data_IF_031684505964
#
_entry.id   IF_031684505964
#
_cell.length_a   1.000
_cell.length_b   1.000
_cell.length_c   1.000
_cell.angle_alpha   90.00
_cell.angle_beta   90.00
_cell.angle_gamma   90.00
#
_symmetry.space_group_name_H-M   'P 1'
#
loop_
_entity.id
_entity.type
_entity.pdbx_description
1 polymer ?
#
# COMPACT_ATOMS: atom_id res chain seq x y z
N UNK A 1 6.93 7.35 -25.02
CA UNK A 1 7.96 6.19 -24.16
C UNK A 1 7.50 5.35 -23.16
N UNK A 2 8.06 3.84 -23.55
CA UNK A 2 7.73 2.92 -23.35
C UNK A 2 7.90 2.92 -21.98
N UNK A 3 6.95 2.45 -20.31
CA UNK A 3 6.75 2.52 -19.27
C UNK A 3 8.16 2.20 -18.75
N UNK A 4 8.84 0.91 -19.74
CA UNK A 4 10.49 0.73 -18.78
C UNK A 4 11.50 1.40 -19.42
N UNK A 5 11.36 2.82 -20.14
CA UNK A 5 12.12 3.75 -20.40
C UNK A 5 12.45 4.54 -19.24
N UNK A 6 11.32 4.97 -18.89
CA UNK A 6 10.56 6.06 -17.49
C UNK A 6 10.89 5.25 -16.57
N UNK A 7 11.09 3.77 -15.83
CA UNK A 7 11.27 3.31 -14.67
C UNK A 7 13.12 3.35 -14.93
N UNK A 8 13.67 3.02 -15.75
CA UNK A 8 15.48 2.89 -16.12
C UNK A 8 15.71 4.38 -15.86
N UNK A 9 15.14 5.47 -16.13
CA UNK A 9 15.40 7.07 -15.87
C UNK A 9 15.49 7.23 -14.73
N UNK A 10 14.37 6.53 -13.78
CA UNK A 10 14.24 6.82 -12.50
C UNK A 10 15.28 6.02 -11.55
N UNK A 11 15.68 5.17 -12.44
CA UNK A 11 16.89 4.31 -11.56
C UNK A 11 18.08 4.60 -11.55
N UNK A 12 18.55 5.73 -12.90
CA UNK A 12 19.73 6.60 -13.14
C UNK A 12 20.64 7.35 -12.30
N UNK A 13 19.54 8.29 -11.51
CA UNK A 13 20.43 9.35 -10.88
C UNK A 13 20.02 9.30 -9.08
N UNK A 14 20.95 9.15 -8.50
CA UNK A 14 20.51 8.99 -7.19
C UNK A 14 21.73 9.35 -6.19
N UNK A 15 22.96 9.80 -7.15
CA UNK A 15 23.99 10.40 -6.80
C UNK A 15 23.89 11.77 -5.74
N UNK A 16 24.47 12.11 -4.95
CA UNK A 16 24.72 13.18 -3.98
C UNK A 16 22.92 13.44 -2.87
N UNK A 17 22.50 12.18 -3.10
CA UNK A 17 21.40 12.10 -1.94
C UNK A 17 20.29 12.98 -2.47
N UNK A 18 19.00 12.83 -1.61
CA UNK A 18 17.33 13.28 -1.83
C UNK A 18 17.15 14.81 -1.40
N UNK A 19 18.37 15.05 -0.18
CA UNK A 19 18.51 16.75 0.53
C UNK A 19 19.78 17.41 -0.17
N UNK A 20 19.39 18.63 -0.49
CA UNK A 20 20.65 19.76 -0.33
C UNK A 20 21.20 19.48 1.50
N UNK A 21 22.48 19.33 1.31
CA UNK A 21 23.46 20.15 2.56
C UNK A 21 24.16 21.36 2.19
N UNK A 22 24.75 22.29 3.39
CA UNK A 22 25.31 22.90 3.05
C UNK A 22 26.03 23.50 2.20
N UNK A 23 27.09 22.77 2.27
CA UNK A 23 28.31 22.72 0.93
C UNK A 23 27.30 22.38 -0.55
N UNK A 24 26.28 21.80 -0.89
CA UNK A 24 25.83 21.71 -1.79
C UNK A 24 25.19 23.30 -2.52
N UNK A 25 24.89 23.71 -0.98
CA UNK A 25 23.96 25.13 -1.75
C UNK A 25 25.06 25.83 -2.44
N UNK A 26 24.52 26.34 -4.01
CA UNK A 26 24.90 26.96 -4.89
C UNK A 26 25.65 25.98 -5.99
N UNK A 27 25.43 24.22 -5.52
CA UNK A 27 26.77 23.86 -6.29
C UNK A 27 26.40 23.88 -7.96
N UNK A 28 27.96 23.71 -8.88
CA UNK A 28 27.55 23.74 -10.09
C UNK A 28 26.57 22.26 -10.76
N UNK A 29 25.43 22.22 -11.63
CA UNK A 29 24.45 21.80 -11.62
C UNK A 29 25.45 20.66 -12.07
N UNK A 30 24.82 19.03 -11.26
CA UNK A 30 25.51 18.05 -11.87
C UNK A 30 24.14 17.00 -12.06
N UNK A 31 24.11 16.82 -13.13
CA UNK A 31 22.59 15.80 -13.97
C UNK A 31 22.80 14.58 -13.43
N UNK A 32 24.20 13.66 -12.40
CA UNK A 32 23.66 12.54 -11.94
C UNK A 32 23.72 12.40 -10.44
N UNK A 33 22.88 13.59 -9.82
CA UNK A 33 22.36 13.74 -8.70
C UNK A 33 20.94 13.82 -8.36
N UNK A 34 20.22 13.18 -7.47
CA UNK A 34 19.07 12.64 -7.46
C UNK A 34 18.12 14.16 -7.87
N UNK A 35 18.45 15.43 -7.45
CA UNK A 35 17.77 16.39 -6.85
C UNK A 35 19.19 17.65 -6.85
N UNK A 36 18.42 18.66 -7.31
CA UNK A 36 19.69 19.66 -6.97
C UNK A 36 19.51 21.05 -6.32
N UNK A 37 20.79 21.45 -5.75
CA UNK A 37 20.72 22.74 -4.77
C UNK A 37 21.49 23.46 -5.91
N UNK A 38 21.31 24.20 -7.19
CA UNK A 38 21.76 24.93 -7.67
C UNK A 38 21.17 25.92 -8.15
N UNK A 39 21.72 27.26 -8.48
CA UNK A 39 20.57 28.32 -8.51
C UNK A 39 19.85 28.32 -9.83
N UNK A 40 19.52 27.21 -10.24
CA UNK A 40 18.51 27.04 -11.45
C UNK A 40 17.46 25.86 -11.12
N UNK A 41 17.80 25.59 -9.92
CA UNK A 41 16.60 24.20 -9.52
C UNK A 41 15.42 24.49 -9.81
N UNK A 42 14.76 25.94 -8.95
CA UNK A 42 13.71 25.99 -8.72
C UNK A 42 12.63 26.57 -10.41
N UNK A 43 13.33 26.93 -11.34
CA UNK A 43 12.91 27.04 -12.82
C UNK A 43 13.12 25.67 -13.25
N UNK A 44 14.05 24.66 -13.00
CA UNK A 44 13.96 23.72 -13.61
C UNK A 44 12.92 23.00 -12.88
N UNK A 45 12.49 22.74 -12.05
CA UNK A 45 11.44 22.01 -11.35
C UNK A 45 12.13 21.06 -10.52
N UNK A 46 13.36 20.61 -10.40
CA UNK A 46 14.17 19.74 -9.70
C UNK A 46 15.20 19.58 -8.58
N UNK A 47 14.40 20.60 -8.18
CA UNK A 47 15.25 20.95 -6.72
C UNK A 47 14.98 20.00 -5.80
N UNK A 48 15.65 19.92 -4.41
CA UNK A 48 15.43 19.00 -2.91
C UNK A 48 14.73 20.11 -2.53
N UNK A 49 13.86 19.01 -1.40
CA UNK A 49 12.48 19.26 -1.22
C UNK A 49 13.14 20.68 0.07
N UNK A 50 14.33 20.11 0.35
CA UNK A 50 14.86 20.60 1.46
C UNK A 50 15.76 22.12 1.19
N UNK A 51 15.72 22.51 -0.44
CA UNK A 51 16.56 23.19 -0.97
C UNK A 51 16.27 25.34 -0.41
N UNK A 52 14.78 25.53 -0.42
CA UNK A 52 14.57 26.69 -0.02
C UNK A 52 14.69 27.21 1.58
N UNK A 53 14.53 25.88 2.77
CA UNK A 53 14.53 26.24 3.51
C UNK A 53 16.21 26.27 3.92
N UNK A 54 16.93 25.32 3.45
CA UNK A 54 18.53 25.17 4.15
C UNK A 54 19.37 26.42 3.30
N UNK A 55 19.13 26.41 2.11
CA UNK A 55 20.14 27.15 1.07
C UNK A 55 19.38 29.18 1.00
N UNK A 56 18.15 28.95 1.26
CA UNK A 56 16.90 30.43 1.11
C UNK A 56 16.77 31.02 2.42
N UNK A 57 16.65 29.82 3.27
CA UNK A 57 16.74 30.58 4.78
C UNK A 57 15.01 30.61 4.90
N UNK A 58 13.97 30.30 4.43
CA UNK A 58 12.97 29.65 4.71
C UNK A 58 12.77 28.42 5.35
N UNK A 59 11.34 29.03 6.09
CA UNK A 59 11.29 27.85 7.50
C UNK A 59 10.64 26.22 6.80
N UNK A 60 10.44 25.39 7.48
CA UNK A 60 9.78 23.80 6.62
C UNK A 60 7.96 24.01 7.25
N UNK A 61 7.60 23.39 6.59
CA UNK A 61 6.30 23.51 6.39
C UNK A 61 5.95 23.00 7.67
N UNK A 62 6.27 21.54 8.57
CA UNK A 62 6.27 21.61 9.75
C UNK A 62 6.37 22.82 10.78
N UNK A 63 7.02 23.58 10.45
CA UNK A 63 7.69 24.91 11.39
C UNK A 63 6.47 26.00 11.22
N UNK A 64 5.46 26.12 10.03
CA UNK A 64 4.46 26.65 10.05
C UNK A 64 3.24 27.03 10.96
N UNK A 65 2.13 27.83 11.15
CA UNK A 65 0.97 27.29 12.13
C UNK A 65 -0.05 26.51 10.81
N UNK A 66 -0.88 26.06 11.73
CA UNK A 66 -2.48 25.82 11.10
C UNK A 66 -3.22 26.51 10.65
N UNK A 67 -3.17 26.81 9.62
CA UNK A 67 -4.32 27.74 9.22
C UNK A 67 -5.46 27.29 8.13
N UNK A 68 -6.53 28.49 8.85
CA UNK A 68 -7.89 27.51 7.99
C UNK A 68 -7.87 28.48 6.56
N UNK A 69 -7.83 26.90 5.40
CA UNK A 69 -7.92 27.21 4.07
C UNK A 69 -9.19 26.89 3.38
N UNK A 70 -9.48 28.24 3.43
CA UNK A 70 -11.34 28.61 3.09
C UNK A 70 -11.30 28.33 1.23
N UNK A 71 -9.96 29.01 0.66
CA UNK A 71 -10.20 28.58 -0.97
C UNK A 71 -8.61 28.55 -1.34
N UNK A 72 -9.00 27.50 -2.25
CA UNK A 72 -7.83 26.70 -2.82
C UNK A 72 -6.56 28.24 -3.02
N UNK A 73 -5.40 28.27 -3.12
CA UNK A 73 -4.44 29.00 -3.20
C UNK A 73 -3.63 28.12 -4.38
N UNK A 74 -3.83 28.47 -5.47
CA UNK A 74 -3.01 27.81 -6.74
C UNK A 74 -2.72 29.13 -7.17
N UNK A 75 -0.98 28.24 -7.94
CA UNK A 75 -0.46 29.40 -9.18
C UNK A 75 -1.05 29.31 -10.29
N UNK A 76 -0.76 30.56 -11.47
CA UNK A 76 -1.00 30.29 -12.52
C UNK A 76 -1.03 28.95 -13.05
N UNK A 77 -1.99 28.88 -13.68
CA UNK A 77 -2.03 27.35 -14.60
C UNK A 77 -2.95 26.46 -14.57
N UNK A 78 -2.96 26.25 -12.93
CA UNK A 78 -3.47 25.34 -12.71
C UNK A 78 -5.17 25.60 -12.50
N UNK A 79 -5.95 25.01 -12.94
CA UNK A 79 -7.76 25.31 -13.40
C UNK A 79 -8.04 24.44 -11.98
N UNK A 80 -7.64 23.97 -11.29
CA UNK A 80 -8.12 22.92 -9.88
C UNK A 80 -7.30 22.79 -9.52
N UNK A 81 -7.77 22.44 -8.14
CA UNK A 81 -6.52 21.83 -7.07
C UNK A 81 -6.05 20.19 -7.65
N UNK A 82 -5.47 19.76 -7.57
CA UNK A 82 -4.37 18.44 -7.95
C UNK A 82 -4.89 17.71 -6.41
N UNK A 83 -5.30 16.05 -6.44
CA UNK A 83 -5.31 15.48 -5.78
C UNK A 83 -4.24 14.82 -5.27
N UNK A 84 -3.77 14.17 -4.56
CA UNK A 84 -2.35 13.31 -3.91
C UNK A 84 -2.61 12.26 -2.81
N UNK A 85 -2.96 10.97 -3.14
CA UNK A 85 -3.15 9.92 -2.45
C UNK A 85 -2.05 9.32 -2.50
N UNK A 86 -1.28 9.34 -1.09
CA UNK A 86 -0.66 8.81 -0.22
C UNK A 86 -0.88 7.24 0.26
N UNK A 87 -0.50 6.13 0.00
CA UNK A 87 -1.11 5.25 0.21
C UNK A 87 0.22 4.68 1.45
N UNK A 88 -0.11 4.22 2.30
CA UNK A 88 0.83 3.82 3.67
C UNK A 88 0.82 2.03 3.65
N UNK A 89 1.30 1.03 3.24
CA UNK A 89 0.86 -0.08 3.76
C UNK A 89 1.32 -0.44 4.87
N UNK A 90 0.09 -1.12 5.71
CA UNK A 90 -0.04 -1.65 6.94
C UNK A 90 0.27 -0.73 8.11
N UNK A 91 -0.49 0.88 7.59
CA UNK A 91 -0.52 1.81 8.95
C UNK A 91 -1.63 1.31 9.59
N UNK A 92 -1.52 0.60 10.97
CA UNK A 92 -2.33 0.95 12.04
C UNK A 92 -2.89 1.88 12.53
N UNK A 93 -3.83 1.83 12.29
CA UNK A 93 -4.85 3.37 12.99
C UNK A 93 -4.21 3.69 14.31
N UNK A 94 -3.58 3.20 15.15
CA UNK A 94 -2.94 3.23 16.67
C UNK A 94 -1.44 3.70 16.45
N UNK A 95 -0.79 3.49 15.34
CA UNK A 95 0.46 4.21 15.17
C UNK A 95 0.15 5.73 15.40
N UNK A 96 -0.63 6.66 14.78
CA UNK A 96 -1.21 7.98 15.32
C UNK A 96 -0.63 8.28 16.45
N UNK A 97 -1.17 7.43 17.00
CA UNK A 97 -0.62 7.38 18.89
C UNK A 97 0.86 7.79 19.63
N UNK A 98 1.71 7.39 18.59
CA UNK A 98 2.87 7.70 18.77
C UNK A 98 3.00 9.50 18.48
N UNK A 99 2.16 9.82 18.08
CA UNK A 99 2.00 11.46 17.91
C UNK A 99 3.85 12.30 17.36
N UNK A 100 3.47 13.87 17.67
CA UNK A 100 4.36 14.43 17.05
C UNK A 100 5.96 14.15 17.83
N UNK A 101 5.96 12.82 18.63
CA UNK A 101 7.55 12.65 18.96
C UNK A 101 8.25 11.73 17.99
N UNK A 102 7.63 11.03 17.16
CA UNK A 102 8.06 10.06 15.95
C UNK A 102 7.39 10.59 14.50
N UNK A 103 6.30 11.03 14.24
CA UNK A 103 5.36 11.21 13.04
C UNK A 103 4.81 12.94 13.25
N UNK A 104 5.28 13.92 13.46
CA UNK A 104 5.33 15.25 13.37
C UNK A 104 4.73 15.62 11.99
N UNK A 105 4.53 15.74 11.00
CA UNK A 105 4.42 15.87 9.82
C UNK A 105 3.23 15.23 9.38
N UNK A 106 2.69 13.70 10.10
CA UNK A 106 1.40 13.07 9.97
C UNK A 106 0.94 13.64 10.95
N UNK A 107 1.52 14.13 12.39
CA UNK A 107 0.13 14.68 13.41
C UNK A 107 -0.09 15.83 13.17
N UNK A 108 0.56 16.88 12.22
CA UNK A 108 0.39 17.67 12.22
C UNK A 108 -0.96 17.64 10.79
N UNK A 109 -0.54 16.96 9.68
CA UNK A 109 -1.96 16.66 8.57
C UNK A 109 -3.02 16.18 9.34
N UNK A 110 -3.06 15.66 10.15
CA UNK A 110 -3.78 15.05 11.28
C UNK A 110 -5.06 16.11 12.01
N UNK A 111 -4.27 17.27 12.80
CA UNK A 111 -4.45 18.41 13.35
C UNK A 111 -5.25 19.25 12.75
N UNK A 112 -4.61 19.56 11.58
CA UNK A 112 -4.65 20.77 10.77
C UNK A 112 -5.86 20.59 9.73
N UNK A 113 -5.54 19.34 9.32
CA UNK A 113 -6.91 18.75 8.34
C UNK A 113 -8.16 18.16 8.93
N UNK A 114 -9.00 17.08 8.30
CA UNK A 114 -9.49 16.51 8.43
C UNK A 114 -9.23 14.84 8.74
N UNK A 115 -9.11 14.01 10.32
CA UNK A 115 -8.81 12.70 10.37
C UNK A 115 -10.22 11.86 10.57
N UNK A 116 -10.12 10.64 10.40
CA UNK A 116 -11.29 10.02 11.31
C UNK A 116 -10.14 9.29 12.49
N UNK A 117 -10.75 8.53 13.19
CA UNK A 117 -9.92 7.55 14.54
C UNK A 117 -9.31 6.20 14.13
N UNK A 118 -10.26 5.58 12.85
CA UNK A 118 -9.69 4.88 11.95
C UNK A 118 -10.44 4.82 11.11
N UNK A 119 -9.80 3.90 9.63
CA UNK A 119 -10.94 3.65 8.66
C UNK A 119 -10.93 2.05 8.23
N UNK A 120 -12.03 1.89 8.14
CA UNK A 120 -12.72 0.33 7.89
C UNK A 120 -11.81 -0.71 6.11
N UNK A 121 -10.74 -1.26 6.55
CA UNK A 121 -10.60 -2.19 5.58
C UNK A 121 -11.45 -2.81 5.01
N UNK A 122 -11.67 -2.99 3.73
CA UNK A 122 -12.40 -4.60 3.18
C UNK A 122 -11.77 -5.75 3.40
N UNK A 123 -12.93 -7.07 3.51
CA UNK A 123 -12.11 -8.12 3.81
C UNK A 123 -11.70 -8.97 2.49
N UNK A 124 -10.62 -9.44 2.45
CA UNK A 124 -9.09 -9.63 3.50
C UNK A 124 -8.92 -8.76 3.70
N UNK A 125 -8.50 -8.08 4.89
CA UNK A 125 -7.32 -7.14 5.14
C UNK A 125 -6.29 -7.34 4.32
N UNK A 126 -6.10 -7.17 3.34
CA UNK A 126 -4.71 -7.52 2.56
C UNK A 126 -4.52 -6.63 1.60
N UNK A 127 -3.53 -6.39 1.01
CA UNK A 127 -2.25 -5.26 -0.03
C UNK A 127 -3.68 -5.21 -1.22
N UNK A 128 -3.43 -6.04 -1.75
CA UNK A 128 -4.24 -6.06 -3.11
C UNK A 128 -5.67 -5.70 -3.17
N UNK A 129 -6.15 -6.82 -2.42
CA UNK A 129 -7.92 -6.14 -2.40
C UNK A 129 -7.98 -4.68 -1.71
N UNK A 130 -7.58 -4.35 -0.50
CA UNK A 130 -7.72 -3.06 0.08
C UNK A 130 -7.16 -1.58 -1.26
N UNK A 131 -6.27 -1.91 -1.20
CA UNK A 131 -6.31 -0.55 -2.70
C UNK A 131 -6.12 -0.75 -3.82
N UNK A 132 -6.98 -1.94 -4.31
CA UNK A 132 -7.91 -2.23 -5.35
C UNK A 132 -9.59 -1.82 -5.45
N UNK A 133 -9.33 -2.29 -4.03
CA UNK A 133 -10.87 -1.11 -3.37
C UNK A 133 -10.65 0.08 -3.04
N UNK A 134 -9.94 0.45 -2.54
CA UNK A 134 -9.83 1.94 -2.52
C UNK A 134 -9.64 2.79 -3.99
N UNK A 135 -8.81 2.19 -4.61
CA UNK A 135 -8.97 2.47 -6.68
C UNK A 135 -10.48 2.20 -7.08
N UNK A 136 -10.98 1.50 -6.91
CA UNK A 136 -12.79 1.34 -7.55
C UNK A 136 -13.79 1.89 -6.63
N UNK A 137 -13.80 2.15 -5.53
CA UNK A 137 -15.24 2.13 -4.51
C UNK A 137 -15.75 0.64 -4.71
N UNK A 138 -15.16 -0.39 -5.14
CA UNK A 138 -15.86 -1.66 -4.98
C UNK A 138 -15.37 -2.60 -4.26
N UNK A 139 -15.92 -3.76 -3.23
CA UNK A 139 -16.06 -4.92 -2.63
C UNK A 139 -15.05 -5.85 -3.73
N UNK A 140 -14.13 -6.49 -2.97
CA UNK A 140 -13.32 -7.34 -3.58
C UNK A 140 -13.87 -8.48 -4.58
N UNK A 141 -15.11 -9.31 -4.53
CA UNK A 141 -15.64 -9.87 -4.86
C UNK A 141 -16.64 -9.54 -6.21
N UNK A 142 -16.54 -7.89 -6.45
CA UNK A 142 -16.90 -7.33 -7.36
C UNK A 142 -15.77 -6.49 -8.41
N UNK A 143 -14.58 -6.30 -7.78
CA UNK A 143 -13.20 -6.26 -8.58
C UNK A 143 -12.77 -6.96 -9.08
N UNK A 144 -12.51 -8.39 -8.46
CA UNK A 144 -12.13 -9.54 -8.94
C UNK A 144 -10.49 -9.87 -8.22
N UNK A 145 -10.44 -8.80 -7.35
CA UNK A 145 -9.00 -9.03 -6.59
C UNK A 145 -9.17 -9.37 -5.13
N UNK A 146 -9.60 -10.99 -5.20
CA UNK A 146 -9.56 -11.85 -3.98
C UNK A 146 -9.02 -11.78 -2.70
N UNK A 147 -7.56 -11.59 -3.20
CA UNK A 147 -6.62 -11.85 -2.31
C UNK A 147 -4.80 -11.76 -2.69
N UNK A 148 -4.19 -11.57 -2.08
CA UNK A 148 -2.42 -11.32 -2.62
C UNK A 148 -2.36 -12.53 -3.10
N UNK A 149 -3.39 -13.61 -3.44
CA UNK A 149 -3.02 -14.92 -3.54
C UNK A 149 -4.26 -15.33 -4.43
N UNK A 150 -4.53 -15.74 -5.25
CA UNK A 150 -5.42 -16.33 -6.14
C UNK A 150 -5.78 -17.26 -7.55
N UNK A 151 -6.42 -18.17 -7.74
CA UNK A 151 -6.77 -18.83 -8.38
C UNK A 151 -8.24 -19.10 -9.25
N UNK A 152 -8.27 -18.40 -10.69
CA UNK A 152 -9.14 -18.28 -11.68
C UNK A 152 -9.59 -19.73 -12.31
N UNK A 153 -10.45 -20.40 -12.30
CA UNK A 153 -11.10 -21.47 -12.60
C UNK A 153 -11.38 -21.61 -13.79
N UNK A 154 -11.62 -20.26 -14.52
CA UNK A 154 -11.71 -19.98 -16.70
C UNK A 154 -10.99 -19.74 -16.63
N UNK A 155 -9.85 -19.12 -16.21
CA UNK A 155 -8.23 -19.05 -16.55
C UNK A 155 -7.52 -20.11 -16.86
N UNK A 156 -7.60 -20.95 -15.62
CA UNK A 156 -6.81 -22.15 -15.69
C UNK A 156 -5.38 -21.44 -15.10
N UNK A 157 -5.65 -20.16 -14.30
CA UNK A 157 -4.65 -19.61 -13.92
C UNK A 157 -4.08 -19.03 -12.52
N UNK A 158 -2.91 -18.67 -11.87
CA UNK A 158 -2.65 -18.37 -10.51
C UNK A 158 -2.01 -17.07 -10.51
N UNK A 159 -2.57 -16.12 -9.61
CA UNK A 159 -2.22 -14.71 -9.88
C UNK A 159 -1.88 -14.89 -7.90
N UNK A 160 -0.52 -13.93 -8.18
CA UNK A 160 0.41 -13.47 -7.04
C UNK A 160 1.10 -12.46 -7.24
N UNK A 161 1.61 -11.76 -5.94
CA UNK A 161 2.39 -10.29 -5.68
C UNK A 161 3.71 -10.71 -6.70
N UNK A 162 4.09 -11.77 -6.67
CA UNK A 162 5.51 -12.19 -7.40
C UNK A 162 5.22 -12.30 -9.11
N UNK A 163 4.54 -13.31 -9.01
CA UNK A 163 3.89 -13.59 -10.81
C UNK A 163 4.14 -12.34 -11.74
N UNK A 164 4.77 -12.86 -12.80
CA UNK A 164 4.04 -11.44 -14.02
C UNK A 164 2.70 -11.81 -14.26
N UNK A 165 1.65 -12.44 -13.96
CA UNK A 165 0.34 -12.90 -14.52
C UNK A 165 -0.16 -11.50 -13.84
N UNK A 166 -0.06 -11.19 -13.13
CA UNK A 166 -0.16 -9.74 -12.10
C UNK A 166 -0.58 -8.48 -12.94
N UNK A 167 0.59 -8.45 -14.06
CA UNK A 167 0.13 -7.66 -15.18
C UNK A 167 -0.69 -7.69 -16.30
N UNK A 168 -1.56 -8.96 -16.20
CA UNK A 168 -2.22 -9.21 -17.66
C UNK A 168 -3.77 -8.72 -16.72
N UNK A 169 -4.57 -7.41 -17.60
CA UNK A 169 -5.35 -7.03 -17.21
C UNK A 169 -6.79 -7.56 -17.11
N UNK A 170 -7.04 -9.07 -17.57
CA UNK A 170 -7.90 -10.05 -17.09
C UNK A 170 -8.03 -10.29 -15.55
N UNK A 171 -7.65 -10.28 -14.29
CA UNK A 171 -7.67 -9.82 -13.44
C UNK A 171 -8.24 -8.64 -12.33
N UNK A 172 -8.15 -8.00 -13.53
CA UNK A 172 -8.79 -6.29 -12.48
C UNK A 172 -9.50 -5.97 -13.54
N UNK A 173 -10.92 -5.97 -12.48
CA UNK A 173 -12.47 -5.97 -12.93
C UNK A 173 -12.73 -4.38 -12.49
N UNK A 174 -13.57 -3.94 -12.40
CA UNK A 174 -14.07 -2.36 -12.39
C UNK A 174 -13.33 -1.40 -13.20
N UNK A 175 -13.43 -0.12 -12.16
CA UNK A 175 -12.91 1.29 -13.35
C UNK A 175 -12.11 2.01 -11.99
N UNK A 176 -10.87 2.32 -12.37
CA UNK A 176 -10.06 2.27 -10.98
C UNK A 176 -10.08 4.10 -11.05
N UNK A 177 -9.71 4.90 -10.29
CA UNK A 177 -9.80 6.57 -10.22
C UNK A 177 -9.11 6.93 -11.36
N UNK A 178 -7.70 6.10 -11.30
CA UNK A 178 -7.21 6.98 -13.23
C UNK A 178 -7.60 6.83 -14.36
N UNK A 179 -8.28 5.41 -14.40
CA UNK A 179 -9.17 5.60 -15.61
C UNK A 179 -9.97 6.42 -15.53
N UNK A 180 -10.95 6.51 -14.87
CA UNK A 180 -12.11 7.46 -14.29
C UNK A 180 -11.95 8.50 -14.91
N UNK A 181 -10.70 9.36 -14.46
CA UNK A 181 -9.65 10.33 -14.95
C UNK A 181 -9.75 10.45 -16.19
N UNK A 182 -9.25 10.04 -16.75
CA UNK A 182 -8.36 10.14 -18.15
C UNK A 182 -9.68 9.85 -18.93
N UNK A 183 -11.29 9.08 -18.77
CA UNK A 183 -12.20 9.07 -19.38
C UNK A 183 -12.71 10.10 -19.54
N UNK A 184 -12.67 11.09 -18.34
CA UNK A 184 -13.31 12.63 -18.08
C UNK A 184 -12.02 13.71 -18.79
N UNK A 185 -11.07 13.61 -19.49
CA UNK A 185 -10.19 14.46 -20.01
C UNK A 185 -8.98 15.06 -18.95
N UNK A 186 -9.08 13.82 -17.74
CA UNK A 186 -7.64 14.20 -16.35
C UNK A 186 -7.03 13.84 -16.90
N UNK A 187 -5.96 13.98 -16.62
CA UNK A 187 -4.47 13.61 -16.66
C UNK A 187 -4.23 13.35 -15.10
N UNK A 188 -3.68 11.81 -15.18
CA UNK A 188 -3.61 11.06 -13.78
C UNK A 188 -2.19 10.20 -13.63
N UNK A 189 -1.06 10.46 -12.95
CA UNK A 189 0.04 9.72 -12.29
C UNK A 189 -0.20 8.58 -11.40
N UNK A 190 0.29 7.72 -11.60
CA UNK A 190 0.57 6.57 -10.57
C UNK A 190 2.00 6.11 -10.62
N UNK A 191 2.36 5.79 -9.13
CA UNK A 191 2.98 5.16 -8.82
C UNK A 191 2.27 3.70 -8.24
N UNK A 192 2.05 3.14 -8.81
CA UNK A 192 1.56 1.72 -8.25
C UNK A 192 2.49 0.51 -8.11
N UNK A 193 3.23 0.05 -6.83
CA UNK A 193 3.88 -0.96 -6.80
C UNK A 193 6.08 -0.81 -7.86
N UNK A 194 6.35 0.46 -7.66
CA UNK A 194 7.67 0.27 -8.45
C UNK A 194 8.50 0.18 -6.95
N UNK A 195 8.70 -1.34 -6.69
CA UNK A 195 9.19 -1.60 -5.37
C UNK A 195 10.75 -1.46 -5.51
N UNK A 196 11.39 -1.08 -6.78
CA UNK A 196 12.98 -1.04 -7.12
C UNK A 196 13.08 0.24 -6.78
N UNK A 197 12.17 1.11 -6.67
CA UNK A 197 12.56 2.77 -6.69
C UNK A 197 12.39 3.28 -5.12
N UNK A 198 13.29 3.89 -4.86
CA UNK A 198 13.10 4.33 -3.15
C UNK A 198 11.90 5.28 -3.33
N UNK A 199 11.68 5.93 -2.45
CA UNK A 199 10.34 6.30 -1.56
C UNK A 199 10.19 8.10 -2.31
N UNK A 200 11.91 8.58 -1.60
CA UNK A 200 12.51 9.71 -1.88
C UNK A 200 12.23 10.13 -3.38
N UNK A 201 12.35 9.23 -4.19
CA UNK A 201 12.43 9.50 -5.50
C UNK A 201 11.19 9.35 -5.95
N UNK A 202 10.17 8.77 -5.26
CA UNK A 202 8.32 8.97 -5.76
C UNK A 202 8.21 9.84 -5.64
N UNK A 203 8.41 11.09 -4.61
CA UNK A 203 8.24 12.02 -3.94
C UNK A 203 8.94 13.53 -4.82
N UNK A 204 9.96 13.35 -5.29
CA UNK A 204 10.46 14.04 -6.48
C UNK A 204 10.30 13.94 -7.50
N UNK A 205 9.43 12.74 -8.28
CA UNK A 205 8.99 12.23 -9.61
C UNK A 205 7.50 13.23 -9.44
N UNK A 206 6.97 13.00 -8.69
CA UNK A 206 5.66 13.55 -8.59
C UNK A 206 5.37 15.28 -8.11
N UNK A 207 6.84 15.97 -7.85
CA UNK A 207 6.89 17.19 -7.75
C UNK A 207 7.46 17.15 -9.14
N UNK A 208 7.97 16.68 -9.92
CA UNK A 208 8.21 17.44 -11.15
C UNK A 208 7.03 17.49 -12.19
N UNK A 209 6.52 16.46 -11.92
CA UNK A 209 4.85 16.20 -12.65
C UNK A 209 4.27 16.87 -12.41
N UNK A 210 4.47 18.20 -10.90
CA UNK A 210 3.48 18.87 -10.85
C UNK A 210 4.03 20.58 -11.52
N UNK A 211 5.36 20.82 -11.64
CA UNK A 211 6.20 21.45 -12.28
C UNK A 211 5.80 21.79 -13.78
N UNK A 212 5.17 20.64 -14.38
CA UNK A 212 4.93 20.20 -15.68
C UNK A 212 3.73 21.59 -16.60
N UNK A 213 3.91 21.87 -17.78
CA UNK A 213 3.33 22.85 -18.41
C UNK A 213 1.70 22.62 -18.35
N UNK A 214 1.14 23.70 -18.38
CA UNK A 214 -0.15 23.23 -18.64
C UNK A 214 -0.74 22.48 -19.72
N UNK A 215 -1.88 21.73 -19.43
CA UNK A 215 -2.15 20.67 -20.85
C UNK A 215 -1.29 19.58 -20.12
N UNK A 216 -0.58 19.22 -19.89
CA UNK A 216 0.76 18.05 -19.18
C UNK A 216 0.83 17.76 -18.31
N UNK A 217 0.31 18.34 -17.39
CA UNK A 217 0.65 18.11 -16.00
C UNK A 217 -0.98 17.61 -15.49
N UNK A 218 -0.75 16.26 -14.37
CA UNK A 218 -1.75 15.48 -14.02
C UNK A 218 -2.48 16.16 -12.95
N UNK A 219 -3.38 15.19 -12.37
CA UNK A 219 -4.81 16.47 -11.30
C UNK A 219 -4.66 15.51 -10.38
N UNK A 220 -4.11 14.23 -10.89
CA UNK A 220 -4.36 12.62 -9.79
C UNK A 220 -3.32 12.40 -10.05
N UNK A 221 -2.54 12.12 -8.55
CA UNK A 221 -1.55 11.70 -8.31
C UNK A 221 -1.46 10.31 -7.09
N UNK A 222 -1.33 9.03 -7.75
CA UNK A 222 -1.12 8.34 -6.43
C UNK A 222 0.22 7.23 -6.40
N UNK A 223 0.59 7.38 -5.07
CA UNK A 223 2.27 6.68 -4.54
C UNK A 223 1.59 6.15 -3.53
N UNK A 224 2.39 4.81 -3.56
CA UNK A 224 2.48 3.85 -2.46
C UNK A 224 3.86 3.71 -1.79
N UNK A 225 3.81 3.33 -0.51
CA UNK A 225 4.90 2.94 0.16
C UNK A 225 4.76 1.65 1.29
N UNK A 226 6.14 0.77 1.23
CA UNK A 226 5.67 -0.58 1.07
C UNK A 226 5.57 -0.66 2.91
N UNK A 227 6.04 0.71 3.77
CA UNK A 227 6.55 0.93 4.87
C UNK A 227 5.27 1.17 5.54
N UNK A 228 4.69 1.37 6.91
CA UNK A 228 5.69 0.39 7.49
C UNK A 228 5.37 -1.46 7.62
N UNK A 229 4.35 -1.98 6.35
CA UNK A 229 3.95 -2.92 6.44
C UNK A 229 5.35 -4.18 6.83
N UNK A 230 6.59 -4.09 5.58
CA UNK A 230 7.72 -4.80 5.65
C UNK A 230 7.85 -4.71 7.36
N UNK A 231 8.24 -4.48 8.10
CA UNK A 231 8.74 -3.82 9.36
C UNK A 231 8.05 -4.30 10.49
N UNK A 232 6.34 -4.37 10.21
CA UNK A 232 5.62 -4.29 11.10
C UNK A 232 5.48 -5.87 10.93
N UNK A 233 5.90 -6.76 9.85
CA UNK A 233 5.45 -7.80 9.55
C UNK A 233 6.78 -8.62 10.33
N UNK A 234 8.23 -8.23 10.52
CA UNK A 234 9.54 -8.39 11.09
C UNK A 234 9.39 -8.50 12.37
N UNK A 235 8.39 -7.70 13.38
CA UNK A 235 8.85 -7.20 14.63
C UNK A 235 7.44 -7.27 15.13
N UNK A 236 6.46 -7.18 14.58
CA UNK A 236 5.21 -7.09 15.44
C UNK A 236 5.22 -5.98 15.47
N UNK A 237 3.34 -4.95 15.88
CA UNK A 237 2.69 -4.22 15.73
C UNK A 237 3.25 -2.80 17.08
N UNK A 238 3.47 -3.22 18.21
CA UNK A 238 3.64 -2.70 19.59
C UNK A 238 5.05 -2.72 19.19
N UNK A 239 6.44 -2.88 18.58
CA UNK A 239 7.57 -2.43 19.58
C UNK A 239 8.00 -1.07 19.19
N UNK A 240 9.06 -0.27 19.97
CA UNK A 240 9.51 0.22 19.99
C UNK A 240 10.36 0.73 18.44
N UNK A 241 10.60 -0.58 17.97
CA UNK A 241 11.94 -0.61 16.80
C UNK A 241 10.92 0.07 15.66
N UNK A 242 9.86 -0.03 15.61
CA UNK A 242 8.50 0.38 14.90
C UNK A 242 8.99 2.01 14.38
N UNK A 243 9.70 2.82 15.54
CA UNK A 243 9.50 3.91 15.63
C UNK A 243 10.12 4.41 14.60
N UNK A 244 11.63 3.93 14.07
CA UNK A 244 12.20 4.40 12.81
C UNK A 244 11.40 4.21 11.74
N UNK A 245 11.25 2.97 11.35
CA UNK A 245 10.69 3.03 9.99
C UNK A 245 9.12 4.22 10.16
N UNK A 246 8.59 4.29 11.57
CA UNK A 246 7.29 5.18 11.04
C UNK A 246 8.06 6.94 11.07
N UNK A 247 9.14 6.96 11.72
CA UNK A 247 9.83 8.59 11.08
C UNK A 247 10.43 8.48 9.61
N UNK A 248 10.76 7.29 8.99
CA UNK A 248 11.02 7.43 7.87
C UNK A 248 10.13 7.34 6.67
N UNK A 249 8.65 7.21 6.90
CA UNK A 249 7.81 7.76 6.14
C UNK A 249 7.20 8.87 6.80
N UNK A 250 7.14 9.87 7.72
CA UNK A 250 6.79 10.65 8.30
C UNK A 250 7.92 11.78 7.66
N UNK A 251 9.37 11.52 7.65
CA UNK A 251 10.19 12.34 7.10
C UNK A 251 10.03 12.36 4.78
N UNK A 252 9.55 11.37 4.59
CA UNK A 252 8.81 11.30 2.59
C UNK A 252 7.26 12.30 3.29
N UNK A 253 7.01 12.45 4.38
CA UNK A 253 5.79 13.12 3.79
C UNK A 253 5.91 14.79 4.26
N UNK A 254 7.35 14.76 5.17
CA UNK A 254 7.74 15.94 5.27
C UNK A 254 8.60 16.76 3.67
N UNK A 255 9.05 15.75 3.10
CA UNK A 255 9.82 15.86 1.87
C UNK A 255 9.27 16.53 1.00
N UNK A 256 7.12 15.58 0.93
CA UNK A 256 6.51 16.12 -0.18
C UNK A 256 5.70 18.04 0.19
N UNK A 257 5.39 17.85 1.65
CA UNK A 257 4.71 19.29 2.46
C UNK A 257 5.96 20.21 1.69
N UNK A 258 7.01 20.16 1.97
CA UNK A 258 8.47 21.86 2.26
C UNK A 258 8.32 21.56 0.35
N UNK A 259 8.39 20.35 -0.17
CA UNK A 259 8.18 20.51 -2.02
C UNK A 259 7.02 21.11 -2.49
N UNK A 260 6.11 21.02 -2.06
CA UNK A 260 4.97 21.56 -2.47
C UNK A 260 4.53 22.87 -1.59
N UNK A 261 5.37 23.39 -0.58
CA UNK A 261 5.47 24.57 0.05
C UNK A 261 6.48 25.47 -0.89
N UNK A 262 7.79 24.69 -1.58
CA UNK A 262 8.42 25.12 -2.33
C UNK A 262 8.19 25.64 -3.48
N UNK A 263 6.76 25.13 -4.05
CA UNK A 263 6.26 25.30 -5.15
C UNK A 263 4.97 26.31 -5.44
N UNK A 264 4.73 26.82 -3.94
CA UNK A 264 3.31 27.22 -3.85
C UNK A 264 2.39 26.60 -4.11
N UNK A 265 2.45 25.00 -3.85
CA UNK A 265 1.06 24.32 -3.83
C UNK A 265 0.79 23.96 -2.15
N UNK A 266 1.23 23.75 -1.26
CA UNK A 266 0.88 23.72 -0.40
C UNK A 266 -0.64 23.70 0.44
N UNK A 267 -0.72 24.97 0.03
CA UNK A 267 -2.45 25.46 -0.11
C UNK A 267 -3.57 25.28 -1.31
N UNK A 268 -2.88 24.76 -1.84
CA UNK A 268 -3.35 24.29 -3.61
C UNK A 268 -3.73 22.60 -3.83
N UNK A 269 -3.07 21.73 -3.06
CA UNK A 269 -3.11 20.34 -3.17
C UNK A 269 -4.48 20.08 -2.02
N UNK A 270 -4.70 19.22 -2.68
CA UNK A 270 -5.73 18.01 -1.51
C UNK A 270 -4.84 16.76 -1.43
N UNK A 271 -4.81 16.36 -0.54
CA UNK A 271 -3.79 15.46 0.29
C UNK A 271 -4.89 14.11 0.88
N UNK A 272 -4.83 12.85 0.25
CA UNK A 272 -5.51 12.13 1.23
C UNK A 272 -3.97 11.09 1.62
N UNK A 273 -3.80 10.86 3.03
CA UNK A 273 -2.30 10.01 3.91
C UNK A 273 -3.42 9.05 3.90
N UNK A 274 -3.09 7.94 3.60
CA UNK A 274 -4.83 6.37 4.01
C UNK A 274 -3.47 5.25 4.00
N UNK A 275 -3.82 4.36 4.99
CA UNK A 275 -3.51 3.38 5.41
C UNK A 275 -4.29 2.15 4.64
N UNK A 276 -3.94 0.85 3.62
CA UNK A 276 -4.76 -0.09 3.15
C UNK A 276 -5.62 -1.19 4.34
N UNK A 277 -4.27 -1.72 5.24
CA UNK A 277 -4.57 -2.17 6.27
C UNK A 277 -4.41 -2.52 7.82
N UNK A 278 -4.57 -2.54 8.36
CA UNK A 278 -3.57 -2.72 10.04
C UNK A 278 -2.61 -3.79 9.96
N UNK A 279 -1.93 -3.87 11.55
CA UNK A 279 -0.57 -5.11 11.39
C UNK A 279 -1.26 -5.71 12.90
N UNK A 280 -1.07 -7.27 13.10
CA UNK A 280 -1.25 -7.58 14.17
C UNK A 280 0.07 -8.52 14.56
N UNK A 281 -0.07 -8.88 16.25
CA UNK A 281 1.13 -10.04 16.12
C UNK A 281 0.70 -11.44 15.46
N UNK A 282 2.05 -12.23 15.27
CA UNK A 282 1.23 -13.28 14.90
C UNK A 282 2.91 -14.41 15.31
N UNK A 283 2.56 -15.23 15.48
CA UNK A 283 3.71 -16.31 16.08
C UNK A 283 3.19 -17.34 15.73
N UNK A 284 4.53 -18.40 14.69
CA UNK A 284 4.48 -19.49 14.86
C UNK A 284 3.95 -20.38 15.36
N UNK A 285 3.86 -20.47 17.02
CA UNK A 285 2.90 -21.18 17.36
C UNK A 285 1.84 -21.23 17.61
N UNK A 286 0.92 -20.30 17.31
CA UNK A 286 -0.33 -19.71 17.10
C UNK A 286 -0.89 -20.52 15.82
N UNK A 287 -0.61 -21.03 15.36
CA UNK A 287 -0.61 -21.71 14.09
C UNK A 287 -1.47 -23.06 14.03
N UNK A 288 -2.95 -23.41 13.43
CA UNK A 288 -3.46 -24.46 13.32
C UNK A 288 -3.31 -25.39 11.84
N UNK A 289 -2.90 -26.47 12.35
CA UNK A 289 -2.69 -27.57 11.00
C UNK A 289 -3.89 -28.01 10.52
N UNK A 290 -4.17 -28.26 9.56
CA UNK A 290 -5.53 -28.59 8.88
C UNK A 290 -5.41 -30.68 9.27
N UNK A 291 -3.80 -31.07 9.66
CA UNK A 291 -3.86 -32.15 9.63
C UNK A 291 -3.87 -32.59 10.87
N UNK A 292 -4.23 -31.69 11.71
CA UNK A 292 -4.64 -32.24 13.25
C UNK A 292 -6.15 -32.16 13.13
N UNK A 293 -6.99 -32.30 11.67
CA UNK A 293 -8.36 -32.41 12.06
C UNK A 293 -9.31 -33.33 10.36
N UNK A 294 -8.10 -33.58 9.96
CA UNK A 294 -8.57 -34.33 8.23
C UNK A 294 -7.80 -35.32 8.48
N UNK A 295 -8.16 -36.43 8.05
CA UNK A 295 -7.70 -37.59 7.65
C UNK A 295 -6.93 -37.40 6.64
N UNK A 296 -7.12 -36.91 5.68
CA UNK A 296 -5.98 -36.38 4.55
C UNK A 296 -5.92 -35.36 3.84
N UNK A 297 -4.83 -34.30 4.11
CA UNK A 297 -4.47 -33.19 3.02
C UNK A 297 -3.91 -33.17 2.15
N UNK A 298 -3.63 -33.88 1.39
CA UNK A 298 -3.25 -33.88 0.44
C UNK A 298 -4.31 -33.89 -1.13
N UNK A 299 -5.16 -33.93 -0.99
CA UNK A 299 -6.61 -33.96 -1.92
C UNK A 299 -7.29 -32.09 -1.79
N UNK A 300 -5.89 -31.71 -0.73
CA UNK A 300 -6.72 -30.31 -1.00
C UNK A 300 -5.62 -29.27 -1.24
N UNK A 301 -5.78 -27.65 -1.95
CA UNK A 301 -5.35 -26.90 -1.67
C UNK A 301 -5.89 -26.01 -0.75
N UNK A 302 -4.93 -25.77 -0.01
CA UNK A 302 -5.08 -24.18 0.92
C UNK A 302 -4.33 -23.27 0.47
N UNK A 303 -4.74 -21.78 0.57
CA UNK A 303 -4.77 -20.58 0.84
C UNK A 303 -4.37 -20.04 2.49
N UNK A 304 -3.30 -20.13 3.19
CA UNK A 304 -3.14 -20.28 4.32
C UNK A 304 -2.89 -18.96 4.84
N UNK A 305 -2.24 -19.08 6.37
CA UNK A 305 -2.47 -17.70 6.68
C UNK A 305 -3.58 -16.79 8.15
N UNK A 306 -3.42 -15.75 7.79
CA UNK A 306 -4.25 -15.03 8.62
C UNK A 306 -6.42 -14.84 8.07
N UNK A 307 -6.51 -15.95 7.20
CA UNK A 307 -7.85 -16.61 6.48
C UNK A 307 -6.98 -18.37 6.18
N UNK A 308 -8.11 -18.82 5.99
CA UNK A 308 -8.02 -20.30 4.76
C UNK A 308 -9.01 -20.00 3.84
N UNK A 309 -8.62 -20.52 2.65
CA UNK A 309 -9.85 -20.76 1.45
C UNK A 309 -9.05 -22.84 1.10
N UNK A 310 -10.08 -23.02 0.98
CA UNK A 310 -9.99 -24.75 0.59
C UNK A 310 -10.22 -24.78 -0.50
N UNK A 311 -9.55 -25.51 -1.56
CA UNK A 311 -10.29 -26.30 -3.00
C UNK A 311 -9.44 -27.55 -2.75
N UNK A 312 -10.55 -28.26 -3.91
CA UNK A 312 -9.98 -29.58 -4.80
C UNK A 312 -8.72 -29.43 -4.66
N UNK A 313 -7.64 -30.57 -4.96
CA UNK A 313 -6.31 -30.02 -5.49
C UNK A 313 -6.51 -30.61 -7.11
N UNK A 314 -7.03 -31.59 -7.54
CA UNK A 314 -7.64 -32.26 -8.71
C UNK A 314 -8.87 -32.10 -8.95
N UNK A 315 -9.72 -31.36 -9.64
CA UNK A 315 -10.85 -31.21 -10.88
C UNK A 315 -11.74 -32.69 -10.47
N UNK A 316 -10.70 -34.09 -10.69
CA UNK A 316 -11.73 -35.24 -10.75
C UNK A 316 -11.61 -35.83 -9.28
N UNK A 317 -11.07 -35.00 -8.03
CA UNK A 317 -11.62 -35.69 -7.02
C UNK A 317 -12.71 -36.16 -6.37
N UNK A 318 -13.25 -36.81 -5.19
CA UNK A 318 -13.96 -37.31 -3.89
C UNK A 318 -14.04 -35.80 -3.46
N UNK A 319 -13.95 -34.56 -3.88
CA UNK A 319 -14.37 -32.99 -2.81
C UNK A 319 -15.77 -32.75 -2.90
N UNK A 320 -15.83 -33.17 -1.31
CA UNK A 320 -17.28 -32.25 -0.71
C UNK A 320 -17.26 -31.65 -0.05
N UNK A 321 -17.57 -29.98 -0.31
CA UNK A 321 -17.01 -28.61 0.55
C UNK A 321 -17.87 -28.87 1.59
N UNK A 322 -19.23 -29.38 1.93
CA UNK A 322 -20.00 -29.63 2.62
C UNK A 322 -19.58 -30.78 3.58
N UNK A 323 -19.14 -31.76 3.46
CA UNK A 323 -18.26 -32.53 4.36
C UNK A 323 -17.22 -32.07 4.95
N UNK A 324 -16.13 -31.57 3.84
CA UNK A 324 -15.22 -31.14 4.72
C UNK A 324 -15.50 -29.61 5.61
N UNK A 325 -16.50 -29.05 5.47
CA UNK A 325 -16.81 -28.22 6.87
C UNK A 325 -17.07 -28.76 7.41
N UNK A 326 -18.11 -29.83 7.68
CA UNK A 326 -18.33 -30.79 8.95
C UNK A 326 -17.45 -31.37 9.73
N UNK A 327 -16.32 -31.75 8.92
CA UNK A 327 -15.36 -32.16 9.33
C UNK A 327 -14.37 -31.24 10.02
N UNK A 328 -14.51 -30.27 9.73
CA UNK A 328 -13.23 -29.06 10.86
C UNK A 328 -14.90 -27.77 11.65
N UNK A 329 -15.58 -28.33 11.57
CA UNK A 329 -17.05 -28.00 12.78
C UNK A 329 -16.93 -28.37 13.93
N UNK A 330 -16.19 -27.66 14.94
CA UNK A 330 -16.60 -27.45 16.68
C UNK A 330 -15.65 -28.85 17.14
N UNK A 331 -14.33 -29.37 16.21
CA UNK A 331 -13.57 -30.13 16.64
C UNK A 331 -12.72 -30.14 18.03
N UNK A 332 -12.45 -29.17 18.46
CA UNK A 332 -11.60 -28.94 19.58
C UNK A 332 -11.96 -27.56 20.66
N UNK A 333 -11.97 -27.64 21.64
CA UNK A 333 -12.87 -26.61 22.42
C UNK A 333 -12.24 -25.22 22.21
N UNK A 334 -11.17 -25.35 21.73
CA UNK A 334 -9.91 -24.34 21.68
C UNK A 334 -9.68 -24.09 20.21
N UNK A 335 -10.34 -24.44 19.49
CA UNK A 335 -10.25 -24.16 18.18
C UNK A 335 -10.30 -22.62 17.59
N UNK A 336 -9.42 -22.25 16.68
CA UNK A 336 -9.19 -20.98 16.47
C UNK A 336 -9.09 -20.53 14.80
N UNK A 337 -10.32 -21.24 15.00
CA UNK A 337 -10.85 -20.98 13.22
C UNK A 337 -12.05 -21.27 13.17
N UNK A 338 -12.83 -20.71 12.61
CA UNK A 338 -14.44 -21.30 12.11
C UNK A 338 -14.74 -22.05 10.35
N UNK A 339 -14.88 -22.45 10.13
CA UNK A 339 -15.02 -23.26 8.54
C UNK A 339 -16.55 -23.09 8.57
N UNK A 340 -17.21 -22.15 6.89
CA UNK A 340 -17.71 -21.75 6.30
C UNK A 340 -17.88 -22.15 4.67
N UNK A 341 -18.72 -22.54 4.69
CA UNK A 341 -19.23 -22.31 2.92
C UNK A 341 -19.12 -20.98 2.42
N UNK A 342 -18.67 -20.43 1.78
CA UNK A 342 -18.65 -18.71 1.20
C UNK A 342 -19.93 -18.05 1.38
N UNK A 343 -21.00 -18.48 0.92
CA UNK A 343 -22.25 -17.88 1.27
C UNK A 343 -22.61 -17.80 2.49
N UNK A 344 -22.46 -18.98 3.83
CA UNK A 344 -22.82 -18.45 5.02
C UNK A 344 -21.87 -17.44 5.62
N UNK A 345 -20.46 -16.73 5.49
CA UNK A 345 -19.80 -16.04 5.87
C UNK A 345 -20.83 -14.85 6.49
N UNK A 346 -20.53 -14.03 6.98
CA UNK A 346 -20.98 -12.62 7.67
C UNK A 346 -21.47 -11.81 6.51
N UNK A 347 -22.52 -11.39 6.36
CA UNK A 347 -22.54 -11.00 4.70
C UNK A 347 -22.10 -9.33 4.59
N UNK A 348 -22.15 -9.10 6.19
CA UNK A 348 -20.95 -7.80 5.98
C UNK A 348 -19.73 -7.48 5.21
N UNK A 349 -19.37 -9.20 5.30
CA UNK A 349 -18.02 -9.46 4.32
C UNK A 349 -17.56 -8.85 2.84
N UNK A 350 -18.84 -9.08 2.51
CA UNK A 350 -19.06 -9.37 0.92
C UNK A 350 -18.16 -10.23 0.29
N UNK A 351 -18.19 -10.90 0.67
CA UNK A 351 -17.12 -12.51 0.46
C UNK A 351 -17.61 -13.27 -0.30
N UNK A 352 -18.13 -13.43 -1.24
CA UNK A 352 -18.73 -14.96 -1.65
C UNK A 352 -18.99 -14.68 -2.83
N UNK A 353 -19.28 -13.59 -3.86
CA UNK A 353 -19.99 -13.41 -5.02
C UNK A 353 -18.97 -13.32 -6.16
N UNK A 354 -17.36 -14.49 -6.09
CA UNK A 354 -16.61 -14.16 -6.97
C UNK A 354 -16.06 -15.51 -7.59
N UNK A 355 -16.21 -16.06 -8.83
CA UNK A 355 -15.46 -17.72 -8.99
C UNK A 355 -14.07 -17.82 -8.33
N UNK A 356 -13.02 -16.60 -8.18
CA UNK A 356 -11.92 -16.87 -7.61
C UNK A 356 -12.31 -17.16 -5.84
N UNK A 357 -13.19 -16.70 -5.56
CA UNK A 357 -13.57 -16.77 -3.90
C UNK A 357 -14.06 -18.70 -3.81
N UNK A 358 -12.87 -19.34 -3.17
CA UNK A 358 -13.30 -20.81 -2.89
C UNK A 358 -14.18 -21.09 -2.14
N UNK A 359 -15.06 -22.06 -2.50
CA UNK A 359 -16.44 -22.41 -1.83
C UNK A 359 -16.08 -22.26 0.00
N UNK A 360 -15.04 -23.30 0.32
CA UNK A 360 -14.99 -23.44 1.69
C UNK A 360 -13.72 -22.18 1.95
N UNK A 361 -14.27 -21.26 2.90
CA UNK A 361 -14.00 -20.45 4.10
C UNK A 361 -13.20 -20.52 4.91
N UNK A 362 -12.40 -20.35 6.05
CA UNK A 362 -11.88 -20.38 7.46
C UNK A 362 -11.71 -19.24 7.82
N UNK A 363 -12.69 -18.85 8.74
CA UNK A 363 -12.56 -17.36 9.49
C UNK A 363 -11.74 -17.55 10.90
N UNK A 364 -10.57 -17.14 10.47
CA UNK A 364 -9.27 -17.61 11.50
C UNK A 364 -9.66 -16.15 12.55
N UNK A 365 -8.95 -16.81 13.87
CA UNK A 365 -8.96 -15.67 14.87
C UNK A 365 -7.96 -14.67 14.66
N UNK A 366 -8.25 -13.42 15.31
CA UNK A 366 -7.24 -13.05 15.67
C UNK A 366 -5.85 -13.47 15.70
N UNK A 367 -4.77 -12.62 15.87
CA UNK A 367 -3.39 -13.81 16.23
C UNK A 367 -3.05 -14.72 16.01
N UNK A 368 -4.00 -15.95 14.79
CA UNK A 368 -3.82 -17.18 15.05
C UNK A 368 -3.69 -17.20 13.61
N UNK A 369 -3.20 -18.42 13.29
CA UNK A 369 -3.09 -18.84 11.39
C UNK A 369 -3.68 -20.15 11.35
N UNK A 370 -3.90 -20.56 10.21
CA UNK A 370 -3.92 -21.66 9.66
C UNK A 370 -3.47 -21.84 8.26
N UNK A 371 -2.69 -23.20 8.60
CA UNK A 371 -2.03 -24.06 7.74
C UNK A 371 -2.03 -25.14 7.09
N UNK A 372 -1.35 -26.07 6.34
CA UNK A 372 -2.08 -27.50 6.18
C UNK A 372 -1.53 -28.58 6.75
N UNK A 373 -0.19 -28.73 6.70
CA UNK A 373 0.70 -29.25 8.00
C UNK A 373 1.76 -28.40 8.43
N UNK A 374 2.20 -29.27 10.10
CA UNK A 374 3.64 -28.50 10.29
C UNK A 374 4.76 -29.41 9.24
N UNK A 375 5.49 -28.12 8.68
CA UNK A 375 6.90 -29.04 8.34
C UNK A 375 8.18 -27.71 8.80
N UNK A 376 9.21 -28.03 9.02
CA UNK A 376 10.16 -27.05 8.88
C UNK A 376 10.53 -26.56 7.55
N UNK A 377 9.43 -26.72 6.97
CA UNK A 377 9.71 -25.20 5.69
C UNK A 377 8.82 -24.43 6.23
N UNK A 378 7.41 -24.34 6.13
CA UNK A 378 6.49 -24.17 7.08
C UNK A 378 6.43 -22.38 8.07
N UNK A 379 7.61 -22.89 8.92
CA UNK A 379 8.20 -22.05 9.72
C UNK A 379 9.09 -20.75 8.79
N UNK A 380 9.20 -21.45 7.78
CA UNK A 380 9.76 -21.01 6.58
C UNK A 380 8.78 -20.03 5.53
N UNK A 381 7.55 -20.55 5.63
CA UNK A 381 6.67 -19.68 4.72
C UNK A 381 6.52 -18.46 5.63
N UNK A 382 6.23 -18.19 6.67
CA UNK A 382 6.34 -17.24 7.26
C UNK A 382 7.40 -15.83 7.06
N UNK A 383 8.26 -17.00 7.10
CA UNK A 383 9.87 -15.85 7.06
C UNK A 383 9.65 -15.68 5.60
N UNK A 384 9.52 -16.16 4.60
CA UNK A 384 9.23 -16.22 3.13
C UNK A 384 7.85 -14.84 2.99
N UNK A 385 6.80 -15.00 4.00
CA UNK A 385 5.54 -14.01 3.64
C UNK A 385 6.19 -12.92 4.52
N UNK A 386 7.05 -12.81 5.27
CA UNK A 386 7.79 -11.46 6.24
C UNK A 386 9.47 -11.17 5.47
N UNK A 387 9.45 -11.88 4.68
CA UNK A 387 10.74 -11.86 3.39
C UNK A 387 10.10 -11.66 1.93
N UNK A 388 9.25 -10.68 1.88
CA UNK A 388 8.78 -10.42 0.60
C UNK A 388 9.19 -8.88 -0.03
N UNK A 389 10.30 -8.50 0.47
CA UNK A 389 11.28 -7.44 0.56
C UNK A 389 12.97 -8.02 0.06
N UNK A 390 13.04 -8.66 -0.64
CA UNK A 390 14.90 -8.66 -1.44
C UNK A 390 14.57 -8.73 -2.44
#
# INVERSE_FOLDING_TARGET
MSLMFLVLLLLRHTEGGYECSKDRCGEARNEQHACHCSEDCLTRGDCCTNYKKLCKGDTSWLQDECEDMRTAECPAGFVRSPLIILTVDGFRASYVKRGNAVIPHIEKLRTCGTHAPYMRPVYPSKTFPNLYSLATGLYPESHGIVGNSMYDPTFDASFSLRSREKLNHRWWGGQPIWITALKQGVKAASFFWPVAIAVERRILTMLQWLHLPEGDRPYVYAMHSEQPDTYGHRMGPMGTDLNNPLRAIDRVVGQLMDGLKQMKLHRCVNIILVGDHGMEEAHCDRTEFLSNYLTSVDDITLIPGSLGRIRARHPNSKYDPKAVVANLTCRRADQHFKPYLKQHLPKRLHYANNRRIEDIHLLVDRKWHVARYCSSRDVLIQIKVLGLFH
#
